data_IF_381139452173
#
_entry.id   IF_381139452173
#
_cell.length_a   1.000
_cell.length_b   1.000
_cell.length_c   1.000
_cell.angle_alpha   90.00
_cell.angle_beta   90.00
_cell.angle_gamma   90.00
#
_symmetry.space_group_name_H-M   'P 1'
#
loop_
_entity.id
_entity.type
_entity.pdbx_description
1 polymer ?
#
# COMPACT_ATOMS: atom_id res chain seq x y z
N UNK A 1 -30.80 -12.15 -20.73
CA UNK A 1 -30.16 -11.25 -20.12
C UNK A 1 -28.21 -12.20 -19.87
N UNK A 2 -27.53 -11.30 -20.48
CA UNK A 2 -26.20 -12.62 -20.80
C UNK A 2 -26.05 -12.06 -19.18
N UNK A 3 -25.39 -13.02 -18.54
CA UNK A 3 -24.64 -13.06 -16.96
C UNK A 3 -23.11 -12.81 -17.67
N UNK A 4 -22.60 -11.47 -17.24
CA UNK A 4 -21.12 -11.52 -17.73
C UNK A 4 -20.33 -12.39 -16.79
N UNK A 5 -19.60 -13.27 -17.22
CA UNK A 5 -18.87 -14.30 -16.62
C UNK A 5 -17.86 -13.52 -15.83
N UNK A 6 -17.85 -13.86 -14.63
CA UNK A 6 -16.96 -13.14 -13.31
C UNK A 6 -15.37 -12.74 -14.08
N UNK A 7 -14.98 -11.37 -14.55
CA UNK A 7 -14.12 -10.98 -14.80
C UNK A 7 -12.99 -11.29 -13.89
N UNK A 8 -12.10 -11.92 -13.96
CA UNK A 8 -11.20 -12.33 -13.02
C UNK A 8 -10.04 -11.36 -13.02
N UNK A 9 -9.94 -10.91 -11.50
CA UNK A 9 -8.85 -9.23 -11.46
C UNK A 9 -7.94 -9.92 -11.31
N UNK A 10 -6.83 -9.67 -12.41
CA UNK A 10 -5.50 -9.97 -12.29
C UNK A 10 -5.14 -9.05 -11.19
N UNK A 11 -3.89 -9.42 -10.69
CA UNK A 11 -3.07 -8.60 -9.20
C UNK A 11 -2.71 -6.97 -9.85
N UNK A 12 -2.10 -7.27 -10.66
CA UNK A 12 -1.82 -6.18 -11.33
C UNK A 12 -2.64 -4.94 -11.37
N UNK A 13 -3.93 -5.03 -11.86
CA UNK A 13 -5.27 -4.39 -11.94
C UNK A 13 -5.93 -4.25 -10.86
N UNK A 14 -6.25 -5.47 -9.82
CA UNK A 14 -6.32 -4.91 -8.65
C UNK A 14 -4.82 -3.74 -8.04
N UNK A 15 -3.70 -3.50 -8.06
CA UNK A 15 -2.54 -2.87 -7.46
C UNK A 15 -2.92 -1.43 -8.27
N UNK A 16 -3.35 -1.49 -9.75
CA UNK A 16 -3.21 -0.30 -10.09
C UNK A 16 -4.22 0.97 -9.96
N UNK A 17 -5.67 0.16 -9.87
CA UNK A 17 -6.59 0.60 -9.48
C UNK A 17 -7.09 0.92 -7.82
N UNK A 18 -6.34 -0.24 -6.87
CA UNK A 18 -6.61 0.27 -5.37
C UNK A 18 -5.19 1.82 -5.61
N UNK A 19 -3.94 1.59 -6.05
CA UNK A 19 -3.37 2.69 -6.33
C UNK A 19 -4.21 4.00 -6.62
N UNK A 20 -4.72 4.32 -7.88
CA UNK A 20 -5.74 5.23 -8.50
C UNK A 20 -6.70 5.98 -6.93
N UNK A 21 -7.29 4.64 -6.67
CA UNK A 21 -8.45 4.99 -5.41
C UNK A 21 -7.55 6.11 -4.52
N UNK A 22 -6.60 5.16 -3.80
CA UNK A 22 -5.49 6.07 -2.85
C UNK A 22 -5.08 7.24 -3.22
N UNK A 23 -4.83 7.46 -4.74
CA UNK A 23 -3.97 8.95 -5.07
C UNK A 23 -5.46 9.89 -5.01
N UNK A 24 -6.83 9.33 -5.47
CA UNK A 24 -7.73 10.10 -5.48
C UNK A 24 -8.48 10.66 -4.16
N UNK A 25 -8.28 9.55 -3.11
CA UNK A 25 -8.77 9.92 -1.21
C UNK A 25 -8.50 10.85 -1.31
N UNK A 26 -9.84 11.44 0.18
CA UNK A 26 -9.36 13.01 0.55
C UNK A 26 -8.84 12.67 1.72
N UNK A 27 -7.91 12.60 1.75
CA UNK A 27 -6.63 12.62 2.97
C UNK A 27 -6.91 13.65 3.81
N UNK A 28 -6.64 13.61 5.04
CA UNK A 28 -6.76 15.01 5.95
C UNK A 28 -5.23 15.91 5.39
N UNK A 29 -5.70 17.23 5.55
CA UNK A 29 -4.38 17.95 5.27
C UNK A 29 -3.65 17.79 6.43
N UNK A 30 -3.56 17.14 7.29
CA UNK A 30 -2.18 17.00 8.47
C UNK A 30 -2.97 15.59 9.27
N UNK A 31 -2.06 15.00 9.88
CA UNK A 31 -2.06 13.87 10.85
C UNK A 31 -1.05 14.15 11.60
N UNK A 32 -1.20 13.88 13.37
CA UNK A 32 -0.95 14.16 14.50
C UNK A 32 0.29 12.82 14.62
N UNK A 33 0.05 11.43 13.81
CA UNK A 33 0.73 10.61 13.67
C UNK A 33 0.58 9.65 12.53
N UNK A 34 1.67 8.51 12.12
CA UNK A 34 1.24 7.92 11.09
C UNK A 34 0.02 6.98 11.24
N UNK A 35 -0.39 6.58 12.41
CA UNK A 35 -1.19 5.49 13.00
C UNK A 35 -2.32 6.44 12.30
N UNK A 36 -2.96 7.35 12.53
CA UNK A 36 -3.95 8.21 11.72
C UNK A 36 -4.08 7.72 10.57
N UNK A 37 -2.70 8.41 9.61
CA UNK A 37 -3.28 7.82 8.34
C UNK A 37 -3.35 6.96 7.73
N UNK A 38 -2.33 5.80 8.52
CA UNK A 38 -3.03 4.24 8.47
C UNK A 38 -4.30 3.89 8.45
N UNK A 39 -4.96 4.52 9.57
CA UNK A 39 -6.51 3.98 10.10
C UNK A 39 -7.64 5.03 8.84
N UNK A 40 -7.19 6.08 7.81
CA UNK A 40 -7.89 6.71 7.04
C UNK A 40 -7.33 5.43 5.79
N UNK A 41 -6.63 5.07 5.47
CA UNK A 41 -5.65 4.41 4.41
C UNK A 41 -6.45 2.99 4.73
N UNK A 42 -6.67 2.10 5.73
CA UNK A 42 -7.49 1.08 6.21
C UNK A 42 -8.98 1.90 5.27
N UNK A 43 -9.74 2.54 5.71
CA UNK A 43 -10.94 2.97 5.49
C UNK A 43 -10.87 3.27 3.76
N UNK A 44 -10.10 3.74 3.21
CA UNK A 44 -10.26 3.51 1.63
C UNK A 44 -9.77 2.18 1.11
N UNK A 45 -8.84 1.44 1.49
CA UNK A 45 -8.69 -0.25 1.28
C UNK A 45 -9.89 -0.67 1.05
N UNK A 46 -10.35 -0.97 2.47
CA UNK A 46 -11.79 -1.61 2.71
C UNK A 46 -12.76 -1.27 1.85
N UNK A 47 -13.44 -0.10 1.99
CA UNK A 47 -14.38 0.57 0.66
C UNK A 47 -14.25 0.13 -0.59
N UNK A 48 -12.99 0.14 -0.94
CA UNK A 48 -12.09 -0.41 -2.32
C UNK A 48 -12.60 -2.08 -2.51
N UNK A 49 -11.82 -2.84 -1.71
CA UNK A 49 -12.23 -3.89 -1.85
C UNK A 49 -13.43 -4.56 -1.80
N UNK A 50 -14.32 -3.79 -0.80
CA UNK A 50 -15.76 -4.13 -0.86
C UNK A 50 -16.42 -4.15 -2.29
N UNK A 51 -16.53 -2.84 -2.61
CA UNK A 51 -16.63 -2.41 -3.84
C UNK A 51 -16.66 -4.02 -5.15
N UNK A 52 -15.02 -3.72 -5.30
CA UNK A 52 -14.73 -4.65 -6.34
C UNK A 52 -14.65 -6.23 -6.15
N UNK A 53 -14.21 -6.36 -5.00
CA UNK A 53 -14.09 -8.05 -4.60
C UNK A 53 -15.39 -9.16 -4.33
N UNK A 54 -16.12 -7.80 -3.62
CA UNK A 54 -17.47 -8.57 -3.27
C UNK A 54 -18.52 -8.32 -4.72
N UNK A 55 -18.50 -7.40 -5.28
CA UNK A 55 -19.06 -7.62 -7.05
C UNK A 55 -19.22 -9.04 -7.73
N UNK A 56 -17.41 -9.17 -7.02
CA UNK A 56 -17.34 -10.96 -7.79
C UNK A 56 -17.36 -11.98 -6.91
N UNK A 57 -17.97 -12.08 -5.60
CA UNK A 57 -18.06 -12.76 -4.97
C UNK A 57 -16.29 -13.47 -4.65
N UNK A 58 -15.69 -12.48 -4.18
CA UNK A 58 -14.12 -13.16 -3.59
C UNK A 58 -14.21 -12.21 -2.64
N UNK A 59 -13.49 -13.54 -1.51
CA UNK A 59 -13.55 -13.48 -0.12
C UNK A 59 -12.31 -12.51 0.24
N UNK A 60 -12.10 -11.35 0.70
CA UNK A 60 -11.45 -10.70 1.25
C UNK A 60 -11.11 -10.14 2.52
N UNK A 61 -9.62 -10.30 3.29
CA UNK A 61 -9.70 -9.91 4.54
C UNK A 61 -8.49 -8.41 4.64
N UNK A 62 -8.58 -7.67 5.68
CA UNK A 62 -7.48 -6.47 6.22
C UNK A 62 -7.07 -6.90 7.18
N UNK A 63 -5.45 -7.06 7.25
CA UNK A 63 -4.66 -8.05 8.37
C UNK A 63 -4.27 -6.10 8.72
N UNK A 64 -4.11 -5.95 10.32
CA UNK A 64 -2.91 -4.91 10.56
C UNK A 64 -2.30 -5.67 11.60
N UNK A 65 -2.54 -6.93 12.64
CA UNK A 65 -1.57 -7.24 13.54
C UNK A 65 -0.78 -8.55 12.59
N UNK A 66 0.50 -8.25 13.34
CA UNK A 66 1.42 -9.70 13.10
C UNK A 66 0.95 -11.32 13.43
N UNK A 67 0.70 -12.01 12.08
CA UNK A 67 0.50 -13.67 12.74
C UNK A 67 0.84 -13.75 14.27
N UNK A 68 0.24 -14.23 15.02
CA UNK A 68 0.39 -14.99 16.14
C UNK A 68 1.27 -16.50 15.74
N UNK A 69 2.14 -17.17 16.77
CA UNK A 69 2.98 -18.22 16.56
C UNK A 69 1.40 -19.38 16.20
N UNK A 70 0.51 -19.30 16.92
CA UNK A 70 -0.80 -20.01 17.11
C UNK A 70 -1.69 -19.95 16.06
N UNK A 71 -1.74 -18.91 14.71
CA UNK A 71 -2.55 -18.68 13.97
C UNK A 71 -1.82 -18.30 12.50
N UNK A 72 -1.60 -18.86 11.45
CA UNK A 72 -1.16 -18.25 10.32
C UNK A 72 -1.69 -17.06 9.88
N UNK A 73 -2.87 -16.63 10.33
CA UNK A 73 -3.66 -15.60 9.76
C UNK A 73 -3.15 -14.01 10.63
N UNK A 74 -2.54 -13.29 9.87
CA UNK A 74 -1.95 -12.01 9.88
C UNK A 74 -1.03 -11.41 9.16
N UNK A 75 -0.43 -10.61 9.23
CA UNK A 75 0.86 -10.00 8.94
C UNK A 75 2.20 -10.85 9.01
N UNK A 76 2.79 -11.24 7.75
CA UNK A 76 4.07 -12.22 8.37
C UNK A 76 5.77 -10.89 8.10
N UNK A 77 5.94 -10.34 9.27
CA UNK A 77 7.47 -9.76 8.85
C UNK A 77 8.42 -10.29 8.36
N UNK A 78 9.04 -9.62 7.93
CA UNK A 78 10.42 -9.80 6.72
C UNK A 78 11.52 -9.59 6.97
N UNK A 79 12.62 -10.42 7.46
CA UNK A 79 13.86 -10.31 8.26
C UNK A 79 14.69 -9.84 7.44
N UNK A 80 15.37 -8.80 7.80
CA UNK A 80 16.51 -8.48 6.59
C UNK A 80 18.10 -8.07 7.81
N UNK A 81 18.71 -8.36 7.41
CA UNK A 81 20.10 -8.27 8.25
C UNK A 81 20.04 -8.24 10.02
N UNK A 82 18.97 -9.05 10.45
CA UNK A 82 18.60 -9.33 12.34
C UNK A 82 17.39 -8.13 12.56
N UNK A 83 16.65 -7.51 11.50
CA UNK A 83 15.88 -6.48 11.40
C UNK A 83 14.32 -7.16 10.98
N UNK A 84 13.27 -6.34 12.00
CA UNK A 84 11.79 -7.37 11.27
C UNK A 84 11.44 -6.09 10.47
N UNK A 85 10.75 -6.22 9.41
CA UNK A 85 10.11 -5.06 8.58
C UNK A 85 8.69 -5.78 8.31
N UNK A 86 7.48 -4.92 8.51
CA UNK A 86 6.45 -5.33 9.29
C UNK A 86 5.59 -4.47 8.32
N UNK A 87 4.86 -4.74 7.46
CA UNK A 87 3.90 -3.45 6.83
C UNK A 87 2.81 -3.33 7.36
N UNK A 88 2.04 -1.58 7.25
CA UNK A 88 1.05 -1.01 7.98
C UNK A 88 0.07 -2.23 7.85
N UNK A 89 0.04 -2.85 6.40
CA UNK A 89 -1.55 -3.75 6.55
C UNK A 89 -1.15 -4.54 5.46
N UNK A 90 -2.20 -5.80 5.34
CA UNK A 90 -1.98 -6.50 4.09
C UNK A 90 -3.84 -7.05 3.74
N UNK A 91 -3.51 -6.95 2.31
CA UNK A 91 -4.84 -7.08 1.84
C UNK A 91 -4.62 -8.65 1.49
N UNK A 92 -5.43 -9.82 2.16
CA UNK A 92 -5.88 -11.04 1.80
C UNK A 92 -6.87 -11.02 0.92
N UNK A 93 -6.97 -12.08 -0.60
CA UNK A 93 -7.76 -11.74 -1.53
C UNK A 93 -7.76 -13.66 -1.59
N UNK A 94 -9.10 -14.44 -1.38
CA UNK A 94 -8.98 -16.12 -1.80
C UNK A 94 -7.89 -17.09 -0.68
N UNK A 95 -8.08 -15.91 0.22
CA UNK A 95 -7.30 -16.93 1.69
C UNK A 95 -5.37 -16.65 1.13
N UNK A 96 -5.06 -15.52 0.08
CA UNK A 96 -3.78 -15.45 -0.15
C UNK A 96 -3.17 -13.84 0.19
N UNK A 97 -2.58 -13.51 0.62
CA UNK A 97 -1.88 -12.08 1.00
C UNK A 97 -1.58 -11.91 -0.61
N UNK A 98 -2.44 -10.97 -1.03
CA UNK A 98 -2.65 -10.07 -2.18
C UNK A 98 -1.32 -8.83 -2.72
N UNK A 99 -1.63 -8.08 -1.32
CA UNK A 99 -0.98 -6.65 -1.59
C UNK A 99 -0.30 -6.37 0.01
N UNK A 100 0.57 -6.19 0.28
CA UNK A 100 1.28 -5.41 1.19
C UNK A 100 0.87 -3.88 1.03
N UNK A 101 0.92 -3.51 2.36
CA UNK A 101 0.49 -1.53 1.99
C UNK A 101 0.82 -1.24 3.24
N UNK A 102 1.85 0.46 3.03
CA UNK A 102 2.26 1.05 3.41
C UNK A 102 2.28 2.27 3.79
N UNK A 103 2.29 2.87 4.67
CA UNK A 103 2.48 4.40 4.38
C UNK A 103 3.17 5.00 5.43
N UNK A 104 3.68 6.19 4.90
CA UNK A 104 4.76 7.40 4.84
C UNK A 104 4.45 8.23 5.61
N UNK A 105 4.64 9.16 6.08
CA UNK A 105 3.83 10.69 6.74
C UNK A 105 5.29 11.42 6.32
N UNK A 106 5.15 11.94 5.70
CA UNK A 106 6.46 13.20 5.09
C UNK A 106 5.65 14.91 5.67
N UNK A 107 6.41 14.80 7.32
CA UNK A 107 6.25 16.32 7.76
C UNK A 107 7.31 17.52 7.36
N UNK A 108 8.11 17.32 7.07
CA UNK A 108 9.24 18.26 6.67
C UNK A 108 9.16 18.38 5.13
N UNK A 109 9.64 18.85 4.20
CA UNK A 109 10.32 19.41 2.90
C UNK A 109 11.87 19.14 2.68
N UNK A 110 12.39 19.65 3.88
CA UNK A 110 13.97 19.76 4.07
C UNK A 110 14.07 17.96 4.38
N UNK A 111 13.21 17.11 4.35
CA UNK A 111 13.54 15.47 4.74
C UNK A 111 12.86 15.08 3.93
N UNK A 112 12.01 15.18 3.19
CA UNK A 112 11.19 14.82 1.86
C UNK A 112 11.74 13.53 0.93
N UNK A 113 13.13 13.38 0.77
CA UNK A 113 13.56 12.60 -0.29
C UNK A 113 14.59 11.36 1.01
N UNK A 114 14.66 11.79 2.01
CA UNK A 114 14.88 10.70 2.79
C UNK A 114 13.79 9.90 3.23
N UNK A 115 12.84 10.39 3.60
CA UNK A 115 11.25 10.01 3.62
C UNK A 115 10.62 8.86 2.59
N UNK A 116 11.29 9.48 1.26
CA UNK A 116 10.91 8.68 0.00
C UNK A 116 12.02 7.56 0.06
N UNK A 117 13.02 7.61 0.11
CA UNK A 117 14.16 6.29 0.31
C UNK A 117 14.21 5.68 1.45
N UNK A 118 13.45 5.97 2.41
CA UNK A 118 13.00 5.39 3.37
C UNK A 118 11.69 4.25 3.41
N UNK A 119 10.56 4.65 2.77
CA UNK A 119 9.72 4.22 2.23
C UNK A 119 10.04 3.07 1.03
N UNK A 120 10.81 3.71 0.04
CA UNK A 120 10.96 2.66 -1.18
C UNK A 120 12.04 1.20 -0.46
N UNK A 121 12.56 2.01 0.37
CA UNK A 121 14.02 0.15 0.96
C UNK A 121 12.95 -0.30 2.16
N UNK A 122 11.50 0.25 2.66
CA UNK A 122 10.86 -0.93 3.04
C UNK A 122 9.71 -1.76 2.45
N UNK A 123 9.42 -0.53 1.14
CA UNK A 123 8.95 -1.64 0.16
C UNK A 123 9.47 -2.27 -0.59
N UNK A 124 10.61 -2.16 -0.66
CA UNK A 124 11.73 -3.15 -1.26
C UNK A 124 11.29 -4.96 -0.40
N UNK A 125 12.33 -4.40 1.18
CA UNK A 125 11.85 -5.41 1.76
C UNK A 125 10.49 -6.25 1.50
N UNK A 126 9.44 -5.47 1.78
CA UNK A 126 8.38 -6.32 2.15
C UNK A 126 7.73 -6.87 0.77
N UNK A 127 8.58 -6.52 -0.71
CA UNK A 127 8.21 -7.56 -1.91
C UNK A 127 8.97 -8.61 -1.68
N UNK A 128 9.55 -9.18 -0.90
CA UNK A 128 10.56 -10.43 -0.59
C UNK A 128 9.26 -11.64 -0.26
N UNK A 129 8.01 -10.98 0.17
CA UNK A 129 7.05 -11.85 0.94
C UNK A 129 5.84 -11.81 0.34
N UNK A 130 5.79 -10.87 0.15
CA UNK A 130 3.98 -10.06 -0.59
C UNK A 130 4.11 -9.78 -2.24
N UNK A 131 3.22 -10.90 -2.60
CA UNK A 131 3.64 -10.68 -4.48
C UNK A 131 3.29 -8.90 -4.91
N UNK A 132 2.75 -8.10 -4.29
CA UNK A 132 2.86 -6.54 -4.67
C UNK A 132 2.95 -5.58 -3.29
N UNK A 133 2.95 -4.59 -3.34
CA UNK A 133 3.40 -3.40 -2.57
C UNK A 133 2.89 -2.23 -2.85
N UNK A 134 2.05 -1.91 -2.26
CA UNK A 134 1.72 -0.20 -2.42
C UNK A 134 1.72 0.66 -1.25
N UNK A 135 2.60 1.49 -1.61
CA UNK A 135 3.21 2.40 -0.58
C UNK A 135 2.74 3.90 -0.73
N UNK A 136 1.92 4.53 0.21
CA UNK A 136 1.22 5.76 0.06
C UNK A 136 2.46 6.24 0.64
N UNK A 137 2.89 7.75 0.29
CA UNK A 137 4.01 8.69 0.56
C UNK A 137 2.54 10.04 0.88
N UNK A 138 2.40 10.44 2.14
CA UNK A 138 1.45 11.42 1.95
C UNK A 138 2.51 12.65 2.44
N UNK A 139 2.33 13.90 1.96
CA UNK A 139 2.52 15.16 2.48
C UNK A 139 1.82 15.67 2.86
N UNK A 140 1.73 16.99 4.33
CA UNK A 140 1.56 17.50 5.38
C UNK A 140 1.57 18.91 4.14
N UNK A 141 0.18 19.22 3.46
CA UNK A 141 0.02 20.41 2.68
C UNK A 141 -0.03 21.22 3.41
N UNK A 142 0.47 22.15 4.95
CA UNK A 142 1.11 22.94 5.37
C UNK A 142 2.29 23.42 4.64
N UNK A 143 2.93 22.77 3.47
CA UNK A 143 4.34 23.19 2.58
C UNK A 143 4.06 23.73 1.47
N UNK A 144 3.58 24.74 1.30
CA UNK A 144 3.71 24.96 0.02
C UNK A 144 4.76 24.98 -0.69
N UNK A 145 4.85 23.83 -2.29
CA UNK A 145 5.92 23.50 -2.85
C UNK A 145 5.80 22.43 -3.85
N UNK A 146 6.83 22.44 -4.79
CA UNK A 146 6.69 21.43 -5.82
C UNK A 146 6.25 19.93 -5.43
N UNK A 147 4.98 19.39 -6.33
CA UNK A 147 4.76 17.86 -5.61
C UNK A 147 6.17 17.28 -5.75
N UNK A 148 6.03 15.87 -6.44
CA UNK A 148 6.52 14.58 -6.76
C UNK A 148 7.13 14.60 -8.14
N UNK A 149 8.08 15.84 -8.16
CA UNK A 149 9.27 15.77 -9.11
C UNK A 149 10.61 15.34 -8.37
N UNK A 150 10.56 14.98 -7.33
CA UNK A 150 11.47 14.09 -6.76
C UNK A 150 12.25 12.57 -6.83
N UNK A 151 10.80 12.35 -7.38
CA UNK A 151 11.20 10.60 -7.86
C UNK A 151 11.34 10.42 -9.47
N UNK A 152 12.14 10.30 -10.15
CA UNK A 152 12.32 9.69 -11.58
C UNK A 152 11.53 8.83 -11.96
N UNK A 153 10.84 8.75 -13.11
CA UNK A 153 9.92 8.05 -13.57
C UNK A 153 10.81 6.70 -14.14
N UNK A 154 11.57 6.64 -14.17
CA UNK A 154 12.76 5.35 -14.11
C UNK A 154 12.77 4.59 -13.45
N UNK A 155 12.90 5.04 -12.25
CA UNK A 155 12.74 4.41 -10.96
C UNK A 155 11.82 3.48 -10.27
N UNK A 156 10.49 4.57 -10.93
CA UNK A 156 9.37 3.82 -10.68
C UNK A 156 8.82 3.10 -11.39
N UNK A 157 9.17 3.33 -12.61
CA UNK A 157 8.82 2.43 -13.34
C UNK A 157 9.70 0.77 -13.30
N UNK A 158 10.78 0.86 -12.86
CA UNK A 158 11.58 0.21 -12.42
C UNK A 158 11.14 -0.74 -11.13
N UNK A 159 10.67 -0.32 -10.19
CA UNK A 159 10.06 -0.66 -8.89
C UNK A 159 8.89 -1.55 -9.09
N UNK A 160 8.17 -1.14 -10.07
CA UNK A 160 6.86 -1.78 -10.73
C UNK A 160 7.38 -2.94 -11.28
N UNK A 161 7.94 -2.64 -12.35
CA UNK A 161 8.60 -4.15 -13.56
C UNK A 161 9.61 -5.06 -13.24
N UNK A 162 10.65 -5.28 -11.66
CA UNK A 162 11.43 -6.02 -11.15
C UNK A 162 10.74 -6.32 -9.44
N UNK A 163 9.99 -5.22 -8.71
CA UNK A 163 9.57 -5.86 -7.46
C UNK A 163 8.15 -5.39 -6.98
N UNK A 164 7.40 -5.38 -8.20
CA UNK A 164 5.60 -5.00 -7.52
C UNK A 164 5.59 -4.22 -7.26
N UNK A 165 6.30 -3.03 -6.74
CA UNK A 165 6.64 -1.94 -5.61
C UNK A 165 5.49 -0.52 -6.64
N UNK A 166 4.52 -0.48 -6.03
CA UNK A 166 4.05 0.88 -6.45
C UNK A 166 4.18 2.19 -5.61
N UNK A 167 4.63 2.94 -5.43
CA UNK A 167 4.36 4.71 -4.93
C UNK A 167 3.19 5.52 -4.93
N UNK A 168 2.69 5.93 -4.03
CA UNK A 168 1.50 6.59 -4.17
C UNK A 168 1.34 7.96 -3.76
N UNK A 169 1.15 9.04 -3.95
CA UNK A 169 1.63 10.49 -3.54
C UNK A 169 -0.04 10.82 -3.50
N UNK A 170 0.01 11.40 -1.72
CA UNK A 170 -1.38 11.77 -1.69
C UNK A 170 -0.68 13.19 -0.89
#
# INVERSE_FOLDING_TARGET
>A
MTEAAPRYIGLNELVEELGQELSRARFRRTYSSRGHLVDDMEKVVSRFLERRLASVGLEFQLWRGVAEATSPEGIEPTVLFGAEFCPDLVAQVSKSPAVALHAELVRSKARTAGHIAAAIGASLAYARRYPAVLTLVHMDRQQEGPGPQVVERELVMSLWSLHKVRLVFS
#
